data_IF_336487164572
#
_entry.id   IF_336487164572
#
_cell.length_a   1.000
_cell.length_b   1.000
_cell.length_c   1.000
_cell.angle_alpha   90.00
_cell.angle_beta   90.00
_cell.angle_gamma   90.00
#
_symmetry.space_group_name_H-M   'P 1'
#
loop_
_entity.id
_entity.type
_entity.pdbx_description
1 polymer ?
#
# COMPACT_ATOMS: atom_id res chain seq x y z
N UNK A 1 14.98 -9.75 -10.78
CA UNK A 1 14.38 -9.82 -12.30
C UNK A 1 13.05 -10.28 -12.22
N UNK A 2 12.21 -10.39 -13.52
CA UNK A 2 10.73 -9.96 -13.75
C UNK A 2 10.48 -11.33 -13.45
N UNK A 3 11.44 -12.49 -13.75
CA UNK A 3 11.23 -13.87 -13.67
C UNK A 3 11.04 -14.07 -12.40
N UNK A 4 11.94 -13.73 -10.90
CA UNK A 4 11.75 -14.10 -9.53
C UNK A 4 10.49 -13.16 -8.82
N UNK A 5 10.16 -11.92 -9.30
CA UNK A 5 8.65 -11.04 -8.85
C UNK A 5 7.53 -12.28 -9.44
N UNK A 6 7.38 -12.75 -10.61
CA UNK A 6 6.90 -13.31 -11.28
C UNK A 6 6.45 -15.19 -9.99
N UNK A 7 7.28 -15.76 -10.15
CA UNK A 7 7.46 -16.93 -9.44
C UNK A 7 7.11 -16.94 -8.23
N UNK A 8 7.47 -15.20 -7.34
CA UNK A 8 7.01 -15.01 -5.66
C UNK A 8 5.48 -15.17 -5.51
N UNK A 9 4.69 -14.51 -6.73
CA UNK A 9 3.16 -13.98 -6.74
C UNK A 9 2.75 -15.54 -6.44
N UNK A 10 3.61 -16.28 -8.12
CA UNK A 10 2.69 -17.92 -7.57
C UNK A 10 2.67 -18.83 -6.82
N UNK A 11 3.82 -18.29 -6.25
CA UNK A 11 4.31 -19.25 -4.57
C UNK A 11 3.11 -18.61 -3.68
N UNK A 12 3.14 -17.37 -3.72
CA UNK A 12 1.92 -16.93 -2.61
C UNK A 12 0.62 -17.25 -3.61
N UNK A 13 0.48 -17.23 -4.17
CA UNK A 13 -1.30 -17.32 -5.00
C UNK A 13 -0.85 -19.19 -4.41
N UNK A 14 -0.31 -20.05 -4.77
CA UNK A 14 -0.48 -21.54 -4.85
C UNK A 14 -0.31 -22.05 -3.32
N UNK A 15 0.43 -20.89 -2.07
CA UNK A 15 0.18 -21.18 -0.90
C UNK A 15 -1.14 -20.32 0.14
N UNK A 16 -2.03 -19.84 -1.14
CA UNK A 16 -3.45 -19.24 -0.28
C UNK A 16 -2.89 -17.68 0.37
N UNK A 17 -1.52 -17.59 0.05
CA UNK A 17 -1.15 -16.33 0.94
C UNK A 17 -1.41 -15.03 0.05
N UNK A 18 -2.40 -14.16 0.74
CA UNK A 18 -3.02 -12.83 0.50
C UNK A 18 -1.53 -12.24 0.24
N UNK A 19 -1.72 -10.99 -0.86
CA UNK A 19 -0.10 -10.02 -1.10
C UNK A 19 -0.95 -8.68 -1.53
N UNK A 20 -0.28 -7.92 -1.46
CA UNK A 20 -0.38 -6.77 -2.22
C UNK A 20 0.72 -5.37 -2.49
N UNK A 21 0.70 -4.66 -3.37
CA UNK A 21 1.95 -3.83 -3.37
C UNK A 21 2.75 -4.24 -4.83
N UNK A 22 2.59 -5.12 -5.22
CA UNK A 22 2.82 -5.70 -6.67
C UNK A 22 2.46 -6.60 -7.47
N UNK A 23 2.17 -6.40 -8.49
CA UNK A 23 1.31 -7.20 -9.60
C UNK A 23 1.99 -7.60 -11.01
N UNK A 24 1.13 -8.81 -11.61
CA UNK A 24 1.71 -9.26 -12.73
C UNK A 24 1.49 -8.15 -14.15
N UNK A 25 0.82 -7.57 -14.20
CA UNK A 25 0.09 -6.34 -14.74
C UNK A 25 -0.94 -5.44 -14.23
N UNK A 26 -1.42 -4.98 -14.97
CA UNK A 26 -2.51 -3.77 -14.48
C UNK A 26 -3.87 -3.89 -14.57
N UNK A 27 -4.43 -5.36 -15.15
CA UNK A 27 -5.47 -5.77 -14.85
C UNK A 27 -5.60 -7.07 -13.73
N UNK A 28 -4.10 -7.49 -13.22
CA UNK A 28 -4.12 -8.22 -11.72
C UNK A 28 -3.75 -7.42 -10.92
N UNK A 29 -3.49 -6.08 -11.09
CA UNK A 29 -3.53 -5.43 -9.97
C UNK A 29 -5.24 -4.38 -9.83
N UNK A 30 -6.20 -4.13 -10.75
CA UNK A 30 -7.43 -3.69 -10.68
C UNK A 30 -8.38 -4.87 -10.27
N UNK A 31 -7.88 -6.52 -10.21
CA UNK A 31 -8.70 -7.24 -9.67
C UNK A 31 -8.37 -7.39 -8.26
N UNK A 32 -7.26 -7.29 -7.68
CA UNK A 32 -6.61 -7.65 -6.40
C UNK A 32 -6.59 -6.72 -5.41
N UNK A 33 -6.49 -5.48 -6.02
CA UNK A 33 -6.15 -4.17 -5.05
C UNK A 33 -7.31 -2.98 -5.16
N UNK A 34 -7.60 -2.40 -3.70
CA UNK A 34 -7.28 -2.52 -2.58
C UNK A 34 -7.28 -3.88 -1.73
N UNK A 35 -6.63 -4.25 -1.62
CA UNK A 35 -6.68 -5.70 -1.03
C UNK A 35 -7.98 -5.55 0.29
N UNK A 36 -8.64 -6.57 -0.11
CA UNK A 36 -9.77 -6.50 1.54
C UNK A 36 -9.66 -7.77 2.29
N UNK A 37 -9.58 -7.81 3.18
CA UNK A 37 -9.44 -8.63 4.61
C UNK A 37 -10.91 -8.35 5.51
N UNK A 38 -11.71 -9.75 5.09
CA UNK A 38 -12.97 -9.74 6.40
C UNK A 38 -12.72 -10.93 7.49
N UNK A 39 -12.40 -9.74 8.74
CA UNK A 39 -12.31 -11.07 9.95
C UNK A 39 -13.14 -10.47 10.84
N UNK A 40 -13.98 -11.40 11.51
CA UNK A 40 -14.89 -11.17 12.45
C UNK A 40 -15.81 -9.80 12.31
N UNK A 41 -16.51 -9.72 11.32
CA UNK A 41 -17.22 -9.07 10.73
C UNK A 41 -16.65 -7.67 10.30
N UNK A 42 -14.83 -7.48 10.26
CA UNK A 42 -14.48 -6.04 10.12
C UNK A 42 -13.76 -6.14 8.93
N UNK A 43 -14.26 -5.21 8.15
CA UNK A 43 -13.93 -5.27 6.29
C UNK A 43 -12.42 -4.11 6.45
N UNK A 44 -11.21 -4.76 6.55
CA UNK A 44 -10.18 -4.21 6.67
C UNK A 44 -9.27 -3.75 4.79
N UNK A 45 -9.05 -2.35 4.53
CA UNK A 45 -8.33 -2.93 3.17
C UNK A 45 -7.21 -2.48 3.27
N UNK A 46 -6.02 -3.30 2.95
CA UNK A 46 -4.75 -3.03 2.49
C UNK A 46 -4.08 -2.40 1.89
N UNK A 47 -3.29 -1.19 1.96
CA UNK A 47 -2.79 -0.46 0.57
C UNK A 47 -1.29 -0.46 0.87
N UNK A 48 -0.66 -1.05 0.22
CA UNK A 48 1.19 -1.29 0.38
C UNK A 48 1.39 -0.23 -0.58
N UNK A 49 2.46 0.54 -0.47
CA UNK A 49 3.48 1.49 -1.51
C UNK A 49 5.06 1.94 -1.11
N UNK A 50 5.78 1.82 -1.86
CA UNK A 50 7.17 2.15 -1.48
C UNK A 50 7.74 3.24 -2.11
N UNK A 51 8.46 3.91 -2.00
CA UNK A 51 8.87 5.41 -2.74
C UNK A 51 9.77 4.69 -4.01
N UNK A 52 10.27 3.97 -4.01
CA UNK A 52 11.07 2.90 -5.25
C UNK A 52 11.37 1.81 -4.89
N UNK A 53 12.50 1.91 -6.22
CA UNK A 53 12.76 0.54 -6.19
C UNK A 53 14.61 -0.08 -6.27
N UNK A 54 15.15 1.45 -5.43
CA UNK A 54 16.63 0.98 -5.65
C UNK A 54 17.26 1.34 -7.05
N UNK A 55 16.73 2.38 -7.78
CA UNK A 55 17.03 2.48 -9.05
C UNK A 55 16.68 1.71 -9.86
N UNK A 56 16.19 0.08 -9.65
CA UNK A 56 16.12 -0.78 -10.13
C UNK A 56 14.75 -0.41 -11.12
N UNK A 57 14.96 -0.75 -12.67
CA UNK A 57 13.66 -0.44 -13.25
C UNK A 57 13.02 -1.64 -13.00
N UNK A 58 11.51 -1.18 -12.80
CA UNK A 58 10.46 -1.92 -13.06
C UNK A 58 9.97 -3.25 -14.62
N UNK A 59 10.51 -4.11 -14.79
CA UNK A 59 10.32 -5.01 -15.86
C UNK A 59 8.46 -4.53 -16.43
N UNK A 60 8.00 -4.73 -17.32
CA UNK A 60 6.68 -4.63 -17.90
C UNK A 60 6.65 -5.90 -18.43
N UNK A 61 5.21 -6.20 -17.70
CA UNK A 61 4.14 -5.85 -17.69
C UNK A 61 3.73 -5.51 -16.04
N UNK A 62 5.20 -5.48 -15.14
CA UNK A 62 5.11 -5.74 -13.60
C UNK A 62 4.32 -4.42 -13.53
N UNK A 63 3.92 -4.22 -12.71
CA UNK A 63 3.50 -3.15 -11.38
C UNK A 63 3.94 -3.36 -9.78
N UNK A 64 4.93 -2.28 -9.42
CA UNK A 64 4.86 -1.45 -8.38
C UNK A 64 4.15 -0.96 -7.61
N UNK A 65 3.49 -0.82 -6.78
CA UNK A 65 2.84 0.30 -6.10
C UNK A 65 3.76 1.20 -5.38
N UNK A 66 4.16 2.83 -6.32
CA UNK A 66 4.89 3.61 -5.69
C UNK A 66 4.12 4.72 -5.10
N UNK A 67 4.69 5.32 -4.19
CA UNK A 67 4.40 6.74 -3.03
C UNK A 67 4.10 7.74 -4.50
N UNK A 68 2.29 7.85 -4.84
CA UNK A 68 1.76 9.00 -5.97
C UNK A 68 0.64 9.39 -5.31
N UNK A 69 0.19 10.36 -5.33
CA UNK A 69 -0.80 11.06 -4.41
C UNK A 69 -2.01 10.70 -5.42
N UNK A 70 -1.78 11.14 -6.48
CA UNK A 70 -3.24 10.80 -7.25
C UNK A 70 -3.40 9.61 -7.05
N UNK A 71 -3.08 8.55 -7.41
CA UNK A 71 -2.89 7.04 -7.36
C UNK A 71 -3.47 6.40 -5.66
N UNK A 72 -3.02 7.08 -4.91
CA UNK A 72 -3.12 6.94 -3.73
C UNK A 72 -4.86 6.76 -3.35
N UNK A 73 -5.03 8.97 -4.06
CA UNK A 73 -6.00 8.92 -3.32
C UNK A 73 -7.34 8.77 -4.14
N UNK A 74 -7.12 7.46 -5.54
CA UNK A 74 -7.59 7.06 -6.54
C UNK A 74 -8.17 5.58 -5.64
N UNK A 75 -7.06 4.81 -4.66
CA UNK A 75 -7.24 3.00 -3.80
C UNK A 75 -7.80 3.96 -2.75
N UNK A 76 -7.65 4.72 -2.18
CA UNK A 76 -8.62 5.59 -0.78
C UNK A 76 -9.96 5.43 -1.00
N UNK A 77 -10.54 6.13 -2.34
CA UNK A 77 -11.81 6.09 -2.43
C UNK A 77 -12.40 4.60 -3.11
N UNK A 78 -11.70 3.80 -3.50
CA UNK A 78 -12.15 2.47 -3.83
C UNK A 78 -11.79 1.64 -2.87
N UNK A 79 -11.25 1.95 -2.14
CA UNK A 79 -11.60 0.99 -0.34
C UNK A 79 -12.49 1.85 0.17
N UNK A 80 -13.00 3.00 -0.13
CA UNK A 80 -14.12 3.06 1.02
C UNK A 80 -15.19 2.69 -0.12
N UNK A 81 -15.56 2.65 -1.41
CA UNK A 81 -16.40 2.15 -1.93
C UNK A 81 -16.52 0.77 -2.03
N UNK A 82 -15.53 -0.17 -1.18
CA UNK A 82 -15.42 -1.42 -0.86
C UNK A 82 -16.07 -1.61 -0.01
N UNK A 83 -16.30 -0.43 1.20
CA UNK A 83 -17.56 -0.53 2.38
C UNK A 83 -16.07 -0.84 3.51
N UNK A 84 -15.09 -0.74 3.21
CA UNK A 84 -14.00 -1.19 4.42
C UNK A 84 -14.27 0.00 5.43
N UNK A 85 -14.36 -1.03 6.76
CA UNK A 85 -14.55 -0.10 8.27
C UNK A 85 -13.17 0.43 8.32
N UNK A 86 -12.02 -0.45 8.14
CA UNK A 86 -10.83 0.31 8.44
C UNK A 86 -9.58 0.18 7.43
N UNK A 87 -9.05 1.38 7.30
CA UNK A 87 -7.96 1.50 5.74
C UNK A 87 -6.85 1.54 6.33
N UNK A 88 -6.00 0.40 5.95
CA UNK A 88 -4.13 0.51 6.57
C UNK A 88 -3.36 0.51 5.50
N UNK A 89 -2.76 1.42 5.67
CA UNK A 89 -1.80 1.84 4.40
C UNK A 89 -0.54 1.39 5.09
N UNK A 90 0.34 0.54 4.23
CA UNK A 90 1.57 0.07 4.90
C UNK A 90 2.51 0.52 3.83
N UNK A 91 3.24 1.63 4.10
CA UNK A 91 3.85 2.72 3.39
C UNK A 91 5.54 2.67 4.05
N UNK A 92 6.33 2.41 2.80
CA UNK A 92 7.85 1.79 2.78
C UNK A 92 8.57 3.22 2.10
N UNK A 93 8.83 3.75 3.35
CA UNK A 93 9.47 5.67 2.84
C UNK A 93 10.56 5.76 4.07
N UNK A 94 10.54 7.81 3.79
CA UNK A 94 12.30 7.49 4.86
C UNK A 94 13.13 7.31 4.64
N UNK A 95 14.13 8.49 5.16
CA UNK A 95 15.38 7.71 5.03
C UNK A 95 16.04 7.37 5.82
N UNK A 96 17.36 6.17 5.59
CA UNK A 96 17.90 5.83 6.23
C UNK A 96 18.87 6.38 7.34
N UNK A 97 18.79 5.26 8.96
CA UNK A 97 19.75 6.53 9.01
C UNK A 97 19.57 7.81 9.85
N UNK A 98 17.78 8.25 9.99
CA UNK A 98 17.59 9.33 10.23
C UNK A 98 16.66 9.14 11.42
N UNK A 99 16.60 9.66 12.55
CA UNK A 99 16.10 9.60 13.66
C UNK A 99 15.23 10.31 13.75
N UNK A 100 14.49 11.19 13.14
CA UNK A 100 13.58 12.05 12.92
C UNK A 100 13.37 11.90 11.24
N UNK A 101 11.48 11.58 11.00
CA UNK A 101 11.07 11.85 9.54
C UNK A 101 11.27 13.01 8.86
N UNK A 102 11.89 13.24 7.96
CA UNK A 102 11.94 14.64 7.23
C UNK A 102 10.35 15.37 6.93
N UNK A 103 10.59 16.34 6.55
CA UNK A 103 9.37 17.19 6.75
C UNK A 103 8.08 16.42 5.68
N UNK A 104 8.85 16.36 4.51
CA UNK A 104 8.15 15.64 3.15
C UNK A 104 7.10 14.50 3.63
N UNK A 105 7.68 13.40 4.80
CA UNK A 105 6.75 12.92 4.87
C UNK A 105 5.99 12.98 5.83
N UNK A 106 6.18 13.93 6.68
CA UNK A 106 5.52 14.55 7.90
C UNK A 106 3.84 15.17 7.09
N UNK A 107 4.07 15.81 5.94
CA UNK A 107 3.12 16.55 5.09
C UNK A 107 2.50 14.99 4.36
N UNK A 108 3.06 14.26 3.55
CA UNK A 108 2.42 12.93 3.26
C UNK A 108 1.43 12.25 4.35
N UNK A 109 1.99 12.18 5.57
CA UNK A 109 1.40 11.59 6.38
C UNK A 109 -0.02 12.37 7.02
N UNK A 110 0.32 13.38 7.19
CA UNK A 110 -0.79 14.28 7.53
C UNK A 110 -2.09 14.29 5.90
N UNK A 111 -1.60 14.38 5.04
CA UNK A 111 -2.76 14.12 3.70
C UNK A 111 -3.26 13.06 3.53
N UNK A 112 -2.18 11.82 4.00
CA UNK A 112 -3.20 10.65 3.88
C UNK A 112 -4.12 10.45 4.74
N UNK A 113 -3.93 11.27 5.99
CA UNK A 113 -4.83 11.26 7.40
C UNK A 113 -6.47 11.88 6.79
N UNK A 114 -6.25 13.30 6.27
CA UNK A 114 -7.14 13.89 5.58
C UNK A 114 -7.62 13.28 4.38
N UNK A 115 -6.97 12.47 3.39
CA UNK A 115 -7.90 11.69 2.73
C UNK A 115 -8.77 10.80 3.02
N UNK A 116 -8.00 10.10 4.05
CA UNK A 116 -8.61 8.98 4.52
C UNK A 116 -9.93 8.95 5.78
N UNK A 117 -10.73 10.46 5.57
CA UNK A 117 -11.56 10.82 5.86
C UNK A 117 -11.25 10.98 7.86
N UNK A 118 -10.33 10.50 8.12
CA UNK A 118 -9.61 10.45 9.45
C UNK A 118 -9.37 11.75 9.89
N UNK A 119 -10.48 12.32 11.11
CA UNK A 119 -10.22 12.93 12.05
C UNK A 119 -8.83 13.37 12.77
N UNK A 120 -7.84 14.16 13.04
CA UNK A 120 -6.78 13.53 13.63
C UNK A 120 -7.31 13.23 15.20
N UNK A 121 -8.30 12.92 15.68
CA UNK A 121 -8.56 12.58 16.75
C UNK A 121 -9.14 11.15 16.47
N UNK A 122 -9.30 10.79 15.71
CA UNK A 122 -9.43 8.97 14.77
C UNK A 122 -8.10 8.42 14.77
N UNK A 123 -6.78 8.93 15.26
CA UNK A 123 -5.66 8.32 15.07
C UNK A 123 -5.60 6.70 15.48
N UNK A 124 -6.62 6.21 16.23
CA UNK A 124 -6.47 5.04 16.80
C UNK A 124 -6.72 4.03 15.82
N UNK A 125 -7.36 4.42 14.42
CA UNK A 125 -8.04 3.38 12.97
C UNK A 125 -7.04 3.64 12.28
N UNK A 126 -5.54 4.88 12.21
CA UNK A 126 -4.59 4.70 10.90
C UNK A 126 -3.42 4.46 11.76
N UNK A 127 -2.86 3.22 11.43
CA UNK A 127 -1.06 2.34 11.91
C UNK A 127 -0.66 2.72 10.16
N UNK A 128 0.63 3.52 10.66
CA UNK A 128 1.38 3.57 10.37
C UNK A 128 2.32 2.73 10.51
N UNK A 129 2.81 1.62 9.63
CA UNK A 129 4.04 0.63 10.15
C UNK A 129 5.55 0.91 8.97
N UNK A 130 5.81 1.82 9.27
CA UNK A 130 7.46 2.06 8.63
C UNK A 130 7.92 0.79 8.91
N UNK A 131 8.40 -0.14 7.50
CA UNK A 131 9.19 -0.95 7.50
C UNK A 131 10.59 -0.61 7.31
N UNK A 132 11.39 0.31 7.52
CA UNK A 132 12.67 1.13 7.31
C UNK A 132 13.32 0.04 8.62
N UNK A 133 14.29 -0.48 8.55
CA UNK A 133 15.31 -1.09 9.06
C UNK A 133 16.49 -0.53 8.59
#
# INVERSE_FOLDING_TARGET
>A
GKGTAIYTLDMMDSLGIAHCGVYRNKEDRNRRYPLLIEKKGVRIALLNYTYGTNGREVPAPLIVNLIDKESIAEDIADAKCMNADVIIACMHWGDEYVSLPPQRIKELSRWLIEQGGFSTNDLSNFRFKNLSN
#
